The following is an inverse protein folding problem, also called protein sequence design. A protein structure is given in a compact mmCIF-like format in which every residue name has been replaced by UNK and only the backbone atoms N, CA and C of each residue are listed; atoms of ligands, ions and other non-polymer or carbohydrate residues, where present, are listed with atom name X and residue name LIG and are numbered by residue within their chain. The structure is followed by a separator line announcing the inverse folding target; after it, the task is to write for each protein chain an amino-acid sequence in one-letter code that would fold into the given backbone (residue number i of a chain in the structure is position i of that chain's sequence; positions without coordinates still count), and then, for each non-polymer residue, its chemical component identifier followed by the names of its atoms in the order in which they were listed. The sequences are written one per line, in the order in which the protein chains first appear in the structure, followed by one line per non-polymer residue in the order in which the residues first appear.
data_IF_876020557002
#
_entry.id   IF_876020557002
#
_cell.length_a   1.000
_cell.length_b   1.000
_cell.length_c   1.000
_cell.angle_alpha   90.00
_cell.angle_beta   90.00
_cell.angle_gamma   90.00
#
_symmetry.space_group_name_H-M   'P 1'
#
loop_
_entity.id
_entity.type
_entity.pdbx_description
1 polymer ?
#
# COMPACT_ATOMS: atom_id res chain seq x y z
N UNK A 1 4.81 15.12 7.86
CA UNK A 1 4.20 16.57 7.60
C UNK A 1 4.76 17.43 7.21
N UNK A 2 6.19 17.80 8.31
CA UNK A 2 6.51 18.83 8.15
C UNK A 2 7.52 18.97 6.68
N UNK A 3 8.00 18.18 6.06
CA UNK A 3 8.23 18.23 4.67
C UNK A 3 7.43 18.70 3.65
N UNK A 4 6.33 18.57 3.44
CA UNK A 4 5.47 19.50 3.13
C UNK A 4 4.63 20.76 2.87
N UNK A 5 4.37 21.04 4.71
CA UNK A 5 3.91 22.25 5.47
C UNK A 5 5.17 23.31 4.94
N UNK A 6 6.51 22.85 5.07
CA UNK A 6 7.80 23.62 4.81
C UNK A 6 7.57 24.20 3.15
N UNK A 7 6.89 23.58 2.36
CA UNK A 7 6.83 23.89 0.79
C UNK A 7 5.61 24.33 0.48
N UNK A 8 4.56 24.46 1.89
CA UNK A 8 3.61 25.07 1.39
C UNK A 8 1.97 24.69 1.12
N UNK A 9 1.91 23.19 1.82
CA UNK A 9 0.98 22.58 1.77
C UNK A 9 0.51 22.48 2.97
N UNK A 10 -0.60 23.01 3.36
CA UNK A 10 -1.54 23.22 4.58
C UNK A 10 -2.19 21.72 4.38
N UNK A 11 -1.96 20.86 5.74
CA UNK A 11 -2.62 19.61 6.34
C UNK A 11 -3.22 19.61 7.34
N UNK A 12 -4.23 18.64 7.20
CA UNK A 12 -5.13 18.62 8.22
C UNK A 12 -4.77 17.24 9.30
N UNK A 13 -4.95 16.90 10.27
CA UNK A 13 -4.76 15.58 10.69
C UNK A 13 -6.30 14.93 11.43
N UNK A 14 -6.96 13.73 10.35
CA UNK A 14 -7.61 13.30 10.65
C UNK A 14 -8.14 12.28 11.65
N UNK A 15 -9.02 11.30 11.63
CA UNK A 15 -9.14 10.05 12.59
C UNK A 15 -8.79 9.00 12.49
N UNK A 16 -7.99 8.40 13.57
CA UNK A 16 -6.52 7.67 13.14
C UNK A 16 -5.43 8.23 12.94
N UNK A 17 -5.42 9.25 13.52
CA UNK A 17 -3.99 9.82 13.06
C UNK A 17 -3.62 10.17 11.20
N UNK A 18 -4.47 9.82 10.46
CA UNK A 18 -4.41 9.94 9.38
C UNK A 18 -4.30 11.83 8.91
N UNK A 19 -3.04 11.65 7.73
CA UNK A 19 -3.06 13.11 7.50
C UNK A 19 -3.44 13.71 5.86
N UNK A 20 -4.37 14.26 5.97
CA UNK A 20 -4.42 14.61 4.50
C UNK A 20 -4.28 16.59 4.26
N UNK A 21 -3.99 16.39 2.83
CA UNK A 21 -3.94 18.13 2.50
C UNK A 21 -5.25 19.06 2.84
N UNK A 22 -5.09 19.83 3.35
CA UNK A 22 -6.35 20.91 3.87
C UNK A 22 -7.12 20.93 2.91
N UNK A 23 -6.85 21.17 1.40
CA UNK A 23 -7.87 21.09 0.24
C UNK A 23 -8.44 19.43 -0.08
N UNK A 24 -8.04 18.97 0.53
CA UNK A 24 -8.85 17.53 0.22
C UNK A 24 -8.14 16.80 -1.05
N UNK A 25 -7.19 17.59 -2.08
CA UNK A 25 -6.76 17.52 -3.24
C UNK A 25 -5.50 16.39 -3.26
N UNK A 26 -5.61 15.13 -3.41
CA UNK A 26 -4.18 14.49 -3.94
C UNK A 26 -3.07 15.27 -4.51
N UNK A 27 -3.41 16.43 -5.62
CA UNK A 27 -3.07 16.66 -6.93
C UNK A 27 -2.18 17.84 -5.94
N UNK A 28 -2.60 18.13 -4.79
CA UNK A 28 -1.90 19.73 -4.02
C UNK A 28 -0.44 18.72 -4.01
N UNK A 29 -0.44 17.37 -3.18
CA UNK A 29 0.99 16.73 -2.86
C UNK A 29 1.79 16.27 -4.02
N UNK A 30 1.17 16.44 -4.74
CA UNK A 30 1.61 15.58 -6.55
C UNK A 30 2.18 17.07 -7.02
N UNK A 31 1.95 18.31 -6.44
CA UNK A 31 2.50 19.44 -7.43
C UNK A 31 3.60 19.65 -6.28
N UNK A 32 3.13 20.15 -4.63
CA UNK A 32 5.10 20.08 -4.01
C UNK A 32 6.09 19.12 -4.59
N UNK A 33 6.00 17.81 -4.48
CA UNK A 33 6.75 16.93 -5.06
C UNK A 33 7.14 17.43 -6.55
N UNK A 34 6.55 17.54 -7.20
CA UNK A 34 6.69 18.13 -8.63
C UNK A 34 7.50 19.54 -8.71
N UNK A 35 7.18 20.25 -7.91
CA UNK A 35 7.95 21.75 -7.57
C UNK A 35 9.09 21.52 -7.06
N UNK A 36 9.60 20.44 -5.79
CA UNK A 36 10.37 20.03 -5.73
C UNK A 36 11.95 19.46 -6.42
N UNK A 37 11.18 18.62 -7.17
CA UNK A 37 11.99 18.30 -8.07
C UNK A 37 12.56 19.08 -9.10
N UNK A 38 11.71 19.50 -9.18
CA UNK A 38 12.66 20.57 -10.55
C UNK A 38 13.45 21.71 -10.47
N UNK A 39 12.98 22.07 -8.80
CA UNK A 39 14.25 22.77 -7.91
C UNK A 39 15.43 22.15 -7.75
N UNK A 40 15.06 20.72 -7.79
CA UNK A 40 16.18 20.13 -7.50
C UNK A 40 16.84 19.79 -9.07
N UNK A 41 16.27 20.39 -10.04
CA UNK A 41 17.01 20.40 -11.56
C UNK A 41 17.55 18.72 -11.58
N UNK A 42 15.83 17.78 -11.23
CA UNK A 42 15.42 16.75 -11.42
C UNK A 42 15.04 16.42 -12.45
N UNK A 43 15.18 15.60 -13.55
CA UNK A 43 14.90 14.86 -14.83
C UNK A 43 13.97 14.01 -14.46
N UNK A 44 12.66 14.36 -14.74
CA UNK A 44 11.60 13.17 -14.92
C UNK A 44 10.89 12.43 -16.01
N UNK A 45 11.21 11.18 -16.16
CA UNK A 45 10.76 10.53 -17.73
C UNK A 45 10.04 9.98 -17.54
N UNK A 46 8.67 10.27 -17.49
CA UNK A 46 7.49 9.43 -17.71
C UNK A 46 7.44 8.64 -19.18
N UNK A 47 6.51 7.11 -18.76
CA UNK A 47 6.47 6.29 -19.92
C UNK A 47 7.58 5.56 -20.08
N UNK A 48 8.24 5.33 -19.54
CA UNK A 48 9.84 4.84 -19.35
C UNK A 48 9.74 3.64 -18.51
N UNK A 49 8.70 2.91 -18.72
CA UNK A 49 8.73 1.02 -18.28
C UNK A 49 10.36 0.30 -18.41
N UNK A 50 10.73 -0.36 -17.20
CA UNK A 50 12.28 -0.37 -17.43
C UNK A 50 12.23 -2.32 -17.76
N UNK A 51 12.45 -2.82 -18.49
CA UNK A 51 12.38 -4.37 -18.73
C UNK A 51 13.62 -4.72 -17.80
N UNK A 52 15.17 -4.21 -18.07
CA UNK A 52 15.95 -4.92 -16.97
C UNK A 52 16.64 -4.01 -16.52
N UNK A 53 17.42 -4.49 -15.44
CA UNK A 53 18.49 -3.94 -14.98
C UNK A 53 19.75 -5.15 -15.14
N UNK A 54 20.72 -4.50 -15.71
CA UNK A 54 22.23 -5.31 -16.16
C UNK A 54 22.78 -4.97 -14.79
N UNK A 55 23.75 -5.85 -14.54
CA UNK A 55 24.66 -5.85 -13.69
C UNK A 55 26.31 -7.03 -14.13
N UNK A 56 27.36 -6.30 -13.25
CA UNK A 56 28.38 -6.95 -13.27
C UNK A 56 29.46 -6.75 -12.34
N UNK A 57 29.80 -8.14 -11.82
CA UNK A 57 31.11 -7.69 -10.90
C UNK A 57 30.56 -7.06 -9.37
N UNK A 58 28.63 -7.11 -9.41
CA UNK A 58 28.38 -6.56 -8.27
C UNK A 58 27.72 -5.48 -8.14
N UNK A 59 28.17 -4.33 -9.27
CA UNK A 59 27.43 -3.41 -9.83
C UNK A 59 26.69 -3.07 -11.05
N UNK A 60 25.59 -1.90 -10.80
CA UNK A 60 24.90 -2.11 -12.19
C UNK A 60 25.35 -0.67 -12.67
N UNK A 61 25.38 -1.66 -13.84
CA UNK A 61 26.19 -1.08 -15.02
C UNK A 61 24.76 -0.30 -16.03
N UNK A 62 23.63 -0.72 -16.15
CA UNK A 62 22.58 0.01 -16.83
C UNK A 62 21.44 -0.39 -16.43
N UNK A 63 20.45 0.11 -16.42
CA UNK A 63 18.79 -0.03 -16.67
C UNK A 63 18.23 0.48 -18.06
N UNK A 64 17.54 -0.72 -18.79
CA UNK A 64 17.34 -0.70 -19.99
C UNK A 64 15.75 -0.73 -20.00
N UNK A 65 14.67 0.04 -21.11
CA UNK A 65 13.91 0.23 -21.41
C UNK A 65 12.98 -1.03 -22.26
N UNK A 66 11.54 -1.41 -22.09
CA UNK A 66 10.94 -1.65 -23.26
C UNK A 66 11.51 -1.41 -24.57
N UNK A 67 11.34 0.02 -24.93
CA UNK A 67 11.97 1.00 -26.22
C UNK A 67 13.48 0.42 -26.25
N UNK A 68 13.96 0.19 -25.67
CA UNK A 68 15.64 -0.20 -25.95
C UNK A 68 16.49 0.93 -25.27
N UNK A 69 15.69 1.28 -25.00
CA UNK A 69 16.84 2.94 -24.47
C UNK A 69 17.21 1.87 -23.30
N UNK A 70 19.21 2.70 -23.35
CA UNK A 70 19.84 2.39 -22.16
C UNK A 70 20.20 3.73 -21.42
N UNK A 71 20.18 3.47 -20.44
CA UNK A 71 19.96 4.50 -18.93
C UNK A 71 21.86 4.10 -18.07
N UNK A 72 22.98 4.98 -18.24
CA UNK A 72 23.79 4.80 -17.09
C UNK A 72 23.72 5.76 -16.19
N UNK A 73 24.16 5.60 -14.72
CA UNK A 73 24.54 6.05 -13.89
C UNK A 73 25.77 5.88 -13.27
N UNK A 74 26.24 6.42 -12.03
CA UNK A 74 27.82 6.25 -11.36
C UNK A 74 26.25 5.40 -9.93
N UNK A 75 25.66 5.36 -9.50
CA UNK A 75 24.89 5.34 -8.08
C UNK A 75 23.06 5.00 -9.14
N UNK A 76 22.24 4.06 -8.23
CA UNK A 76 21.05 4.02 -8.50
C UNK A 76 20.53 3.34 -7.50
N UNK A 77 19.22 3.61 -7.71
CA UNK A 77 17.81 3.82 -6.60
C UNK A 77 16.71 3.11 -6.77
N UNK A 78 16.94 1.56 -6.58
CA UNK A 78 15.49 1.09 -6.78
C UNK A 78 14.18 0.97 -5.42
N UNK A 79 13.06 2.42 -6.07
CA UNK A 79 12.25 2.30 -5.46
C UNK A 79 10.97 2.05 -6.13
N UNK A 80 10.62 1.05 -6.84
CA UNK A 80 9.42 0.29 -7.87
C UNK A 80 8.26 0.68 -6.52
N UNK A 81 8.41 0.72 -5.65
CA UNK A 81 7.27 0.25 -4.48
C UNK A 81 6.99 -1.40 -4.34
N UNK A 82 6.43 -1.81 -3.97
CA UNK A 82 5.87 -3.39 -3.14
C UNK A 82 4.66 -3.86 -4.41
N UNK A 83 4.04 -4.73 -3.92
CA UNK A 83 2.75 -5.92 -5.40
C UNK A 83 1.71 -5.46 -4.57
N UNK A 84 1.22 -5.11 -3.91
CA UNK A 84 -0.12 -4.84 -3.61
C UNK A 84 -0.99 -4.18 -4.61
N UNK A 85 -0.59 -3.40 -5.65
CA UNK A 85 -1.70 -2.80 -6.06
C UNK A 85 -0.84 -2.60 -7.62
N UNK A 86 -0.88 -3.62 -8.73
CA UNK A 86 -0.59 -3.94 -9.78
C UNK A 86 -0.74 -2.99 -10.62
N UNK A 87 -2.33 -2.17 -10.74
CA UNK A 87 -2.56 -1.58 -11.82
C UNK A 87 -2.23 0.03 -11.37
N UNK A 88 -1.65 0.01 -10.50
CA UNK A 88 -0.98 1.23 -10.18
C UNK A 88 0.34 1.16 -10.26
N UNK A 89 0.96 0.54 -10.86
CA UNK A 89 2.62 -0.10 -11.01
C UNK A 89 3.51 -0.53 -10.12
N UNK A 90 2.61 -1.16 -8.88
CA UNK A 90 3.36 -1.71 -7.53
C UNK A 90 3.43 -3.37 -8.61
N UNK A 91 3.87 -3.73 -9.39
CA UNK A 91 3.48 -4.93 -9.92
C UNK A 91 4.83 -6.00 -9.31
N UNK A 92 5.95 -5.71 -8.53
CA UNK A 92 6.74 -6.14 -8.25
C UNK A 92 8.25 -6.54 -8.71
N UNK A 93 8.10 -5.66 -9.40
CA UNK A 93 9.27 -6.05 -10.88
C UNK A 93 10.41 -5.92 -9.85
N UNK A 94 10.36 -5.21 -9.14
CA UNK A 94 11.74 -4.79 -7.85
C UNK A 94 12.68 -5.53 -7.56
N UNK A 95 11.88 -6.65 -6.95
CA UNK A 95 11.59 -7.89 -6.22
C UNK A 95 12.11 -9.00 -7.48
N UNK A 96 11.92 -8.82 -8.39
CA UNK A 96 12.42 -9.95 -9.51
C UNK A 96 14.11 -9.27 -10.16
N UNK A 97 14.32 -8.06 -10.12
CA UNK A 97 15.29 -7.76 -10.59
C UNK A 97 16.83 -7.84 -9.30
N UNK A 98 16.17 -7.77 -8.28
CA UNK A 98 16.84 -7.74 -6.94
C UNK A 98 17.30 -9.21 -7.19
N UNK A 99 16.01 -10.02 -7.15
CA UNK A 99 16.54 -11.42 -6.85
C UNK A 99 17.70 -12.12 -8.31
N UNK A 100 17.78 -11.78 -9.78
CA UNK A 100 18.51 -11.87 -10.25
C UNK A 100 19.94 -11.42 -10.33
N UNK A 101 20.02 -10.10 -9.15
CA UNK A 101 20.79 -9.53 -8.63
C UNK A 101 21.62 -10.37 -7.85
N UNK A 102 20.90 -11.69 -7.56
CA UNK A 102 21.95 -12.63 -5.68
C UNK A 102 20.96 -12.09 -4.86
N UNK A 103 20.29 -10.93 -4.64
CA UNK A 103 19.74 -10.81 -3.12
C UNK A 103 18.46 -11.62 -2.87
N UNK A 104 18.50 -12.33 -1.45
CA UNK A 104 17.30 -12.94 -1.11
C UNK A 104 16.02 -11.83 -0.95
N UNK A 105 15.01 -12.10 -1.55
CA UNK A 105 13.47 -12.29 -1.16
C UNK A 105 12.56 -12.84 -0.49
N UNK A 106 12.61 -12.15 0.48
CA UNK A 106 11.53 -12.90 1.75
C UNK A 106 9.83 -12.80 0.96
N UNK A 107 9.45 -14.26 1.00
CA UNK A 107 8.28 -13.51 0.21
C UNK A 107 7.15 -13.06 0.99
N UNK A 108 6.39 -11.84 0.18
CA UNK A 108 5.38 -10.91 0.60
C UNK A 108 4.32 -11.67 0.42
N UNK A 109 3.20 -11.56 2.51
CA UNK A 109 2.22 -11.74 2.00
C UNK A 109 1.23 -10.59 2.60
N UNK A 110 0.14 -10.46 2.21
CA UNK A 110 -0.80 -9.47 2.88
C UNK A 110 -1.24 -9.04 3.97
N UNK A 111 -1.11 -7.92 4.37
CA UNK A 111 -0.95 -7.22 5.96
C UNK A 111 -1.89 -6.56 6.24
N UNK A 112 -2.69 -6.20 4.72
CA UNK A 112 -3.82 -5.17 5.13
C UNK A 112 -5.06 -5.69 3.96
N UNK A 113 -5.61 -6.45 4.39
CA UNK A 113 -6.25 -7.30 3.18
C UNK A 113 -7.92 -7.37 4.16
N UNK A 114 -8.91 -7.36 3.43
CA UNK A 114 -10.15 -7.49 3.84
C UNK A 114 -10.73 -8.55 4.21
N UNK A 115 -11.53 -9.01 5.40
CA UNK A 115 -12.36 -10.00 5.70
C UNK A 115 -13.55 -10.63 4.64
N UNK A 116 -13.02 -12.01 4.60
CA UNK A 116 -13.99 -12.39 3.86
C UNK A 116 -15.47 -12.89 5.07
N UNK A 117 -16.71 -13.40 4.40
CA UNK A 117 -17.51 -13.35 5.41
C UNK A 117 -18.49 -14.77 4.14
N UNK A 118 -18.71 -15.50 4.97
CA UNK A 118 -19.25 -16.47 4.88
C UNK A 118 -20.82 -16.65 4.70
N UNK A 119 -21.98 -15.85 4.91
CA UNK A 119 -22.90 -15.17 5.02
C UNK A 119 -23.43 -14.50 3.64
N UNK A 120 -24.35 -15.15 2.87
CA UNK A 120 -24.64 -14.78 1.37
C UNK A 120 -25.84 -13.15 1.74
N UNK A 121 -25.64 -12.93 2.65
CA UNK A 121 -26.59 -11.47 2.85
C UNK A 121 -25.53 -10.46 2.45
N UNK A 122 -24.12 -10.71 2.28
CA UNK A 122 -23.14 -9.60 2.80
C UNK A 122 -23.33 -8.73 0.60
N UNK A 123 -23.89 -9.84 0.02
CA UNK A 123 -23.78 -8.96 -1.19
C UNK A 123 -24.92 -7.68 -1.89
N UNK A 124 -25.78 -8.11 -0.54
CA UNK A 124 -27.07 -7.45 -0.62
C UNK A 124 -26.81 -5.77 0.05
N UNK A 125 -25.57 -5.71 1.07
CA UNK A 125 -24.97 -4.92 1.58
C UNK A 125 -23.31 -4.21 0.42
N UNK A 126 -23.67 -4.72 -0.23
CA UNK A 126 -22.41 -4.12 -1.37
C UNK A 126 -22.31 -2.77 -1.51
N UNK A 127 -21.13 -2.12 -1.27
CA UNK A 127 -21.22 -0.39 -0.91
C UNK A 127 -21.92 0.62 0.00
N UNK A 128 -22.44 -0.37 1.10
CA UNK A 128 -22.67 0.39 2.25
C UNK A 128 -21.23 0.28 3.55
N UNK A 129 -21.32 1.48 3.86
CA UNK A 129 -20.36 2.28 4.72
C UNK A 129 -20.90 2.55 6.29
N UNK A 130 -20.22 1.72 6.96
CA UNK A 130 -20.78 1.87 8.32
C UNK A 130 -19.83 3.01 8.93
N UNK A 131 -20.49 3.78 9.77
CA UNK A 131 -19.93 4.70 10.69
C UNK A 131 -19.99 4.74 12.05
N UNK A 132 -18.94 5.44 12.60
CA UNK A 132 -19.16 4.96 14.09
C UNK A 132 -19.65 3.76 14.68
N UNK A 133 -19.26 2.41 13.96
CA UNK A 133 -19.15 1.42 14.45
C UNK A 133 -18.55 1.14 15.65
N UNK A 134 -18.47 -0.32 16.62
CA UNK A 134 -17.02 -0.80 16.63
C UNK A 134 -17.82 -3.08 16.31
N UNK A 135 -15.93 -2.80 15.65
CA UNK A 135 -15.66 -4.45 15.48
C UNK A 135 -14.97 -4.69 16.54
N UNK A 136 -15.16 -6.38 17.10
CA UNK A 136 -14.30 -6.89 17.53
C UNK A 136 -14.45 -8.60 17.11
N UNK A 137 -12.78 -8.97 17.41
CA UNK A 137 -12.57 -10.32 16.69
C UNK A 137 -12.84 -11.00 18.02
N UNK A 138 -13.31 -12.40 17.60
CA UNK A 138 -13.15 -13.33 19.32
C UNK A 138 -12.61 -14.90 18.59
N UNK A 139 -11.90 -15.23 19.54
CA UNK A 139 -11.52 -16.41 19.29
C UNK A 139 -12.57 -17.50 19.34
N UNK A 140 -12.68 -18.32 18.55
CA UNK A 140 -13.61 -19.74 18.92
C UNK A 140 -13.01 -20.83 19.40
N UNK A 141 -13.36 -21.20 20.58
CA UNK A 141 -12.76 -22.37 21.41
C UNK A 141 -13.45 -23.62 21.09
N UNK A 142 -14.40 -23.75 20.62
CA UNK A 142 -15.13 -24.75 20.18
C UNK A 142 -14.44 -26.55 20.13
N UNK A 143 -13.15 -26.21 20.05
CA UNK A 143 -12.85 -27.63 20.49
C UNK A 143 -12.62 -28.75 21.47
N UNK A 144 -13.32 -28.23 22.47
CA UNK A 144 -13.27 -29.08 23.31
C UNK A 144 -15.05 -29.57 23.54
N UNK A 145 -15.54 -30.46 23.35
CA UNK A 145 -16.84 -31.23 23.51
C UNK A 145 -17.26 -31.17 25.21
N UNK A 146 -18.25 -30.20 25.38
CA UNK A 146 -18.62 -30.10 26.92
C UNK A 146 -18.15 -29.00 27.79
N UNK A 147 -17.23 -28.05 27.42
CA UNK A 147 -16.81 -26.56 27.85
C UNK A 147 -18.37 -25.83 27.38
N UNK A 148 -18.65 -24.67 28.09
CA UNK A 148 -19.33 -23.72 28.23
C UNK A 148 -18.15 -22.78 28.09
N UNK A 149 -16.80 -22.71 27.06
CA UNK A 149 -15.96 -21.94 26.88
C UNK A 149 -16.84 -20.80 26.18
N UNK A 150 -16.31 -19.16 27.20
CA UNK A 150 -16.78 -17.84 27.02
C UNK A 150 -15.34 -17.57 25.51
N UNK A 151 -16.45 -17.30 24.31
CA UNK A 151 -14.96 -17.22 23.18
C UNK A 151 -14.02 -15.58 23.58
N UNK A 152 -13.29 -16.09 23.56
CA UNK A 152 -12.27 -14.81 24.19
C UNK A 152 -12.09 -13.75 23.04
N UNK A 153 -12.29 -12.65 23.31
CA UNK A 153 -12.22 -11.37 22.70
C UNK A 153 -10.83 -11.39 22.37
N UNK A 154 -10.38 -11.33 20.95
CA UNK A 154 -9.28 -10.95 20.71
C UNK A 154 -8.43 -9.17 20.66
N UNK A 155 -9.38 -8.93 19.43
CA UNK A 155 -9.34 -7.39 19.52
C UNK A 155 -10.45 -7.12 19.07
N UNK A 156 -10.76 -5.36 19.18
CA UNK A 156 -11.74 -4.78 19.17
C UNK A 156 -11.19 -2.86 18.37
N UNK A 157 -11.79 -2.50 17.71
CA UNK A 157 -11.80 -1.13 16.80
C UNK A 157 -13.16 -0.44 16.46
N UNK A 158 -12.93 0.95 16.99
CA UNK A 158 -14.23 1.58 16.43
C UNK A 158 -13.73 2.85 15.56
N UNK A 159 -14.85 2.61 14.53
CA UNK A 159 -14.58 3.44 13.41
C UNK A 159 -14.94 3.47 12.02
N UNK A 160 -14.77 3.60 10.65
CA UNK A 160 -15.57 3.52 9.88
C UNK A 160 -14.94 1.84 9.34
N UNK A 161 -16.40 1.08 8.44
CA UNK A 161 -16.20 -0.45 7.49
C UNK A 161 -17.01 0.07 6.57
N UNK A 162 -16.79 -0.94 5.71
CA UNK A 162 -17.32 -0.67 4.09
C UNK A 162 -17.80 -2.26 3.67
N UNK A 163 -18.83 -2.89 3.25
CA UNK A 163 -19.39 -4.05 2.90
C UNK A 163 -18.96 -3.90 1.56
N UNK A 164 -18.40 -4.73 1.13
CA UNK A 164 -18.16 -5.62 0.09
C UNK A 164 -18.69 -6.88 -0.87
N UNK A 165 -18.59 -6.98 -2.03
CA UNK A 165 -19.07 -8.34 -2.45
C UNK A 165 -19.12 -9.49 -1.65
N UNK A 166 -18.04 -9.46 -1.64
CA UNK A 166 -17.61 -10.75 -0.56
C UNK A 166 -17.53 -10.67 0.74
N UNK A 167 -17.53 -9.48 1.45
CA UNK A 167 -17.25 -9.61 2.98
C UNK A 167 -17.14 -7.79 3.23
N UNK A 168 -15.75 -7.92 4.36
CA UNK A 168 -16.03 -5.89 4.79
C UNK A 168 -14.33 -5.86 4.66
N UNK A 169 -14.62 -4.56 4.35
CA UNK A 169 -13.16 -3.60 4.13
C UNK A 169 -13.24 -2.56 4.70
N UNK A 170 -12.31 -1.36 5.04
CA UNK A 170 -12.35 0.00 5.06
C UNK A 170 -11.66 -0.06 6.67
N UNK A 171 -11.06 1.25 7.08
CA UNK A 171 -10.01 1.18 8.19
C UNK A 171 -9.71 0.56 9.32
N UNK A 172 -10.89 -0.06 9.55
CA UNK A 172 -10.86 -0.95 10.68
C UNK A 172 -10.75 -2.15 10.50
N UNK A 173 -11.12 -2.20 9.67
CA UNK A 173 -11.06 -3.89 9.43
C UNK A 173 -10.04 -4.15 8.53
N UNK A 174 -8.61 -3.29 7.98
CA UNK A 174 -7.23 -3.18 7.57
C UNK A 174 -7.08 -3.39 8.49
N UNK A 175 -7.00 -2.87 9.47
CA UNK A 175 -6.08 -2.38 10.93
C UNK A 175 -6.06 -3.61 11.94
N UNK A 176 -6.72 -4.37 11.70
CA UNK A 176 -7.09 -5.80 12.26
C UNK A 176 -6.53 -6.61 12.25
#
# INVERSE_FOLDING_TARGET
ITFFEKRGLATKVERGNRVFPQSDSSLDVLDVLKEYLNKGQVEIKTNAEVQSISSKNNLIEKVVLNDKQEFKAKKYIIATGGKSYPMTGSSGDGYKWLKKMGHTIVETNPALSPLLIKENFIEELEGLSLKNVAISVYQNNHHLAGSRSRDKKIDSRFGEALFTSKGMSGPIILDM
#
